data_IF_432928975470
#
_entry.id   IF_432928975470
#
_cell.length_a   1.000
_cell.length_b   1.000
_cell.length_c   1.000
_cell.angle_alpha   90.00
_cell.angle_beta   90.00
_cell.angle_gamma   90.00
#
_symmetry.space_group_name_H-M   'P 1'
#
loop_
_entity.id
_entity.type
_entity.pdbx_description
1 polymer ?
#
# COMPACT_ATOMS: atom_id res chain seq x y z
N UNK A 1 -79.35 -6.83 -12.85
CA UNK A 1 -79.74 -4.92 -12.64
C UNK A 1 -78.43 -4.15 -11.90
N UNK A 2 -77.73 -4.53 -12.38
CA UNK A 2 -76.88 -2.63 -13.27
C UNK A 2 -76.68 -1.94 -12.48
N UNK A 3 -75.31 -0.92 -12.15
CA UNK A 3 -73.93 -1.10 -13.20
C UNK A 3 -73.33 -0.02 -12.52
N UNK A 4 -72.25 0.01 -12.27
CA UNK A 4 -70.96 1.14 -13.00
C UNK A 4 -71.25 1.60 -11.59
N UNK A 5 -70.27 2.43 -11.06
CA UNK A 5 -68.52 2.24 -11.31
C UNK A 5 -67.52 3.21 -10.43
N UNK A 6 -66.50 3.54 -11.04
CA UNK A 6 -65.42 4.47 -10.81
C UNK A 6 -64.38 4.28 -10.07
N UNK A 7 -63.35 3.50 -10.57
CA UNK A 7 -62.13 4.04 -9.92
C UNK A 7 -61.48 5.19 -9.33
N UNK A 8 -61.11 5.10 -8.37
CA UNK A 8 -60.10 6.24 -7.44
C UNK A 8 -58.80 5.35 -7.26
N UNK A 9 -57.98 5.02 -8.18
CA UNK A 9 -56.08 5.15 -7.92
C UNK A 9 -55.79 5.62 -6.81
N UNK A 10 -55.46 5.67 -6.18
CA UNK A 10 -54.37 6.22 -5.09
C UNK A 10 -52.94 4.87 -5.12
N UNK A 11 -52.56 5.62 -5.86
CA UNK A 11 -50.72 5.21 -5.90
C UNK A 11 -50.23 4.59 -4.25
N UNK A 12 -49.88 3.48 -4.10
CA UNK A 12 -49.36 2.94 -3.47
C UNK A 12 -47.80 2.83 -4.09
N UNK A 13 -46.91 3.80 -3.83
CA UNK A 13 -45.82 3.81 -4.46
C UNK A 13 -44.93 2.65 -4.15
N UNK A 14 -44.28 1.34 -4.61
CA UNK A 14 -43.76 0.20 -4.31
C UNK A 14 -42.28 1.01 -4.19
N UNK A 15 -41.77 1.27 -2.40
CA UNK A 15 -40.36 1.85 -2.48
C UNK A 15 -39.54 1.31 -3.36
N UNK A 16 -38.95 2.17 -4.61
CA UNK A 16 -38.16 1.96 -5.29
C UNK A 16 -37.03 1.23 -4.92
N UNK A 17 -37.15 0.12 -4.77
CA UNK A 17 -35.94 -0.98 -5.14
C UNK A 17 -34.37 0.08 -5.13
N UNK A 18 -33.89 0.28 -4.64
CA UNK A 18 -32.49 0.78 -4.13
C UNK A 18 -31.83 -0.35 -3.46
N UNK A 19 -32.21 -1.52 -3.91
CA UNK A 19 -30.94 -2.53 -3.30
C UNK A 19 -30.01 -3.14 -4.84
N UNK A 20 -29.31 -2.07 -5.71
CA UNK A 20 -28.23 -2.79 -6.33
C UNK A 20 -27.09 -1.64 -6.24
N UNK A 21 -26.28 -1.28 -5.32
CA UNK A 21 -24.93 -1.63 -5.37
C UNK A 21 -24.52 -1.29 -3.98
N UNK A 22 -24.25 -2.57 -3.52
CA UNK A 22 -23.09 -2.94 -2.98
C UNK A 22 -21.71 -3.46 -3.55
N UNK A 23 -21.02 -1.98 -3.27
CA UNK A 23 -19.83 -2.53 -4.02
C UNK A 23 -19.25 -3.59 -3.62
N UNK A 24 -19.48 -5.06 -4.12
CA UNK A 24 -18.69 -6.47 -3.91
C UNK A 24 -17.17 -6.22 -3.42
N UNK A 25 -16.92 -6.38 -2.05
CA UNK A 25 -15.75 -6.26 -1.59
C UNK A 25 -14.98 -7.58 -1.82
N UNK A 26 -14.80 -7.40 -3.45
CA UNK A 26 -13.59 -8.47 -3.98
C UNK A 26 -12.21 -8.16 -3.01
N UNK A 27 -11.84 -7.47 -2.66
CA UNK A 27 -10.56 -7.43 -1.54
C UNK A 27 -10.15 -8.18 -0.14
N UNK A 28 -11.18 -8.85 -0.08
CA UNK A 28 -10.89 -9.63 0.91
C UNK A 28 -10.40 -10.80 0.82
N UNK A 29 -10.79 -11.51 -0.07
CA UNK A 29 -10.49 -13.30 -0.97
C UNK A 29 -8.66 -13.77 -0.56
N UNK A 30 -8.28 -12.64 -1.24
CA UNK A 30 -7.02 -12.89 -0.93
C UNK A 30 -6.25 -13.65 -0.09
N UNK A 31 -6.90 -12.96 1.44
CA UNK A 31 -6.23 -13.35 2.56
C UNK A 31 -6.70 -14.28 3.76
N UNK A 32 -7.93 -14.44 3.25
CA UNK A 32 -8.82 -15.71 3.87
C UNK A 32 -8.29 -17.13 3.95
N UNK A 33 -7.62 -17.04 2.90
CA UNK A 33 -6.56 -18.12 2.55
C UNK A 33 -5.12 -18.49 3.52
N UNK A 34 -4.90 -17.38 4.06
CA UNK A 34 -3.60 -17.25 4.89
C UNK A 34 -3.80 -18.32 5.86
N UNK A 35 -4.85 -18.36 6.97
CA UNK A 35 -4.86 -19.15 7.82
C UNK A 35 -4.76 -20.45 7.80
N UNK A 36 -5.46 -21.04 6.97
CA UNK A 36 -5.79 -22.37 6.46
C UNK A 36 -4.35 -22.63 5.32
N UNK A 37 -3.64 -22.05 5.24
CA UNK A 37 -2.95 -22.37 4.20
C UNK A 37 -2.72 -22.88 2.76
N UNK A 38 -4.29 -21.92 2.41
CA UNK A 38 -4.85 -22.18 0.60
C UNK A 38 -3.75 -20.94 -0.34
N UNK A 39 -3.71 -19.79 0.31
CA UNK A 39 -2.40 -18.59 -0.19
C UNK A 39 -1.35 -18.60 0.54
N UNK A 40 -0.76 -19.01 -0.21
CA UNK A 40 1.20 -19.41 -0.25
C UNK A 40 1.59 -17.74 0.12
N UNK A 41 2.29 -17.50 1.47
CA UNK A 41 3.22 -16.53 1.45
C UNK A 41 5.03 -16.51 0.95
N UNK A 42 4.95 -15.69 0.02
CA UNK A 42 6.38 -15.41 -0.31
C UNK A 42 6.83 -14.60 0.75
N UNK A 43 7.89 -14.67 1.24
CA UNK A 43 8.58 -13.28 2.01
C UNK A 43 9.68 -12.74 0.70
N UNK A 44 9.65 -11.74 0.18
CA UNK A 44 10.53 -10.92 -0.40
C UNK A 44 11.65 -9.46 0.16
N UNK A 45 11.63 -10.31 1.56
CA UNK A 45 12.58 -9.26 2.40
C UNK A 45 14.11 -9.69 2.49
N UNK A 46 14.51 -8.35 2.92
CA UNK A 46 16.04 -8.88 3.08
C UNK A 46 16.19 -9.21 4.69
N UNK A 47 17.07 -9.74 5.40
CA UNK A 47 17.40 -9.80 6.46
C UNK A 47 17.48 -8.71 7.00
N UNK A 48 17.49 -8.20 8.01
CA UNK A 48 18.11 -7.15 8.95
C UNK A 48 19.43 -7.71 9.70
N UNK A 49 20.67 -7.35 9.02
CA UNK A 49 21.76 -7.67 10.46
C UNK A 49 22.67 -6.64 9.52
N UNK A 50 23.71 -7.06 10.41
CA UNK A 50 25.27 -5.99 9.96
C UNK A 50 26.04 -6.82 9.09
N UNK A 51 25.47 -7.35 8.19
CA UNK A 51 25.82 -7.96 6.56
C UNK A 51 25.37 -7.28 5.45
N UNK A 52 23.86 -6.38 5.80
CA UNK A 52 23.65 -5.67 4.62
C UNK A 52 24.36 -4.36 4.55
N UNK A 53 24.67 -4.26 3.32
CA UNK A 53 25.46 -3.39 2.13
C UNK A 53 24.97 -1.64 2.91
N UNK A 54 25.62 -1.25 3.30
CA UNK A 54 25.23 0.41 3.82
C UNK A 54 25.38 0.96 2.43
N UNK A 55 24.76 2.73 2.48
CA UNK A 55 24.74 3.42 1.23
C UNK A 55 26.28 4.05 1.07
N UNK A 56 27.20 4.19 0.47
CA UNK A 56 28.11 4.92 0.49
C UNK A 56 28.38 6.43 0.95
N UNK A 57 28.87 6.13 1.66
CA UNK A 57 28.77 7.67 2.40
C UNK A 57 27.81 8.18 3.43
N UNK A 58 27.42 6.90 3.83
CA UNK A 58 26.97 7.06 5.83
C UNK A 58 27.72 6.30 6.39
N UNK A 59 27.36 7.44 7.69
CA UNK A 59 28.81 7.52 8.87
C UNK A 59 28.85 6.02 10.27
N UNK A 60 26.95 6.07 9.45
CA UNK A 60 26.42 4.77 10.68
C UNK A 60 25.97 3.61 9.88
N UNK A 61 25.37 2.27 10.38
CA UNK A 61 24.83 1.53 9.92
C UNK A 61 23.87 1.09 10.94
N UNK A 62 23.22 -0.44 10.51
CA UNK A 62 22.89 -0.90 11.49
C UNK A 62 23.77 -1.74 12.60
N UNK A 63 23.14 -1.32 13.37
CA UNK A 63 23.34 -1.63 14.78
C UNK A 63 22.79 -2.06 16.13
N UNK A 64 22.83 -3.41 16.85
CA UNK A 64 21.63 -4.06 17.66
C UNK A 64 22.91 -4.51 18.72
N UNK A 65 22.20 -4.03 19.67
CA UNK A 65 23.12 -4.05 21.09
C UNK A 65 22.38 -5.32 22.31
N UNK A 66 22.44 -6.21 22.72
CA UNK A 66 21.89 -7.07 23.58
C UNK A 66 21.56 -6.56 25.00
N UNK A 67 20.70 -6.29 25.16
CA UNK A 67 20.07 -5.63 26.77
C UNK A 67 19.98 -6.57 27.41
N UNK A 68 19.22 -8.11 27.20
CA UNK A 68 18.95 -9.07 28.32
C UNK A 68 19.42 -10.18 27.56
N UNK A 69 19.78 -11.68 28.59
CA UNK A 69 19.92 -12.93 28.01
C UNK A 69 19.25 -13.66 28.91
N UNK A 70 18.35 -14.59 28.03
CA UNK A 70 17.75 -15.51 28.89
C UNK A 70 18.38 -16.16 30.04
N UNK A 71 19.84 -16.46 30.36
CA UNK A 71 20.55 -17.08 31.20
C UNK A 71 21.27 -16.21 32.30
N UNK A 72 20.53 -14.56 32.29
CA UNK A 72 21.19 -13.88 33.34
C UNK A 72 20.10 -13.47 33.81
N UNK A 73 18.57 -13.25 32.98
CA UNK A 73 17.60 -12.00 33.63
C UNK A 73 16.37 -13.31 32.84
N UNK A 74 16.08 -14.48 32.83
CA UNK A 74 14.92 -15.17 32.02
C UNK A 74 14.20 -14.47 31.09
N UNK A 75 14.70 -13.69 30.41
CA UNK A 75 14.26 -13.45 28.96
C UNK A 75 15.50 -12.41 27.75
N UNK A 76 15.27 -12.55 26.48
CA UNK A 76 16.14 -12.25 26.05
C UNK A 76 15.35 -10.40 25.16
N UNK A 77 15.96 -9.75 25.32
CA UNK A 77 15.98 -8.61 24.62
C UNK A 77 17.58 -7.75 23.70
N UNK A 78 17.06 -7.02 23.07
CA UNK A 78 17.53 -6.29 22.24
C UNK A 78 17.41 -4.48 21.26
N UNK A 79 18.23 -3.31 21.70
CA UNK A 79 17.62 -2.34 21.26
C UNK A 79 18.66 -2.73 19.81
N UNK A 80 18.03 -1.61 18.97
CA UNK A 80 18.41 -1.64 17.34
C UNK A 80 18.37 0.19 17.06
N UNK A 81 19.37 0.29 16.25
CA UNK A 81 19.57 1.33 15.38
C UNK A 81 19.67 1.18 13.44
N UNK A 82 18.49 1.40 12.43
CA UNK A 82 18.72 1.55 11.20
C UNK A 82 19.09 2.87 10.73
N UNK A 83 19.13 3.39 9.53
CA UNK A 83 18.69 4.20 8.21
C UNK A 83 17.02 3.65 7.66
N UNK A 84 16.43 4.83 7.25
CA UNK A 84 15.42 4.03 7.00
C UNK A 84 15.48 3.57 5.45
N UNK A 85 16.55 3.64 5.33
CA UNK A 85 17.10 3.07 3.70
C UNK A 85 17.52 1.87 3.53
N UNK A 86 17.76 1.19 5.09
CA UNK A 86 18.33 -0.12 4.72
C UNK A 86 17.11 -1.61 4.23
N UNK A 87 17.50 -2.13 3.90
CA UNK A 87 17.09 -3.40 3.39
C UNK A 87 15.91 -3.43 2.09
N UNK A 88 15.05 -4.09 2.53
CA UNK A 88 13.87 -4.09 1.62
C UNK A 88 12.48 -2.94 2.59
N UNK A 89 12.98 -1.75 1.48
CA UNK A 89 12.16 -0.27 2.82
C UNK A 89 11.31 0.12 1.51
N UNK A 90 10.46 1.34 1.88
CA UNK A 90 9.30 2.19 0.95
C UNK A 90 10.11 3.68 1.19
N UNK A 91 10.21 4.85 0.39
CA UNK A 91 10.63 6.02 0.35
C UNK A 91 9.44 6.79 1.06
N UNK A 92 9.22 7.73 1.76
CA UNK A 92 8.62 8.55 1.95
C UNK A 92 8.35 10.04 0.81
N UNK A 93 7.51 10.56 0.51
CA UNK A 93 7.47 11.48 -0.66
C UNK A 93 8.47 12.92 -0.43
N UNK A 94 8.61 12.55 1.07
CA UNK A 94 9.95 13.77 1.40
C UNK A 94 11.68 13.11 1.34
N UNK A 95 11.78 12.14 0.92
CA UNK A 95 13.01 11.59 0.46
C UNK A 95 13.68 12.30 -0.32
N UNK A 96 13.18 12.47 -1.05
CA UNK A 96 13.59 13.69 -2.14
C UNK A 96 13.05 14.97 -2.14
N UNK A 97 13.87 16.18 -2.26
CA UNK A 97 13.21 17.41 -2.49
C UNK A 97 12.14 17.86 -3.10
N UNK A 98 11.40 18.39 -3.15
CA UNK A 98 9.72 19.05 -4.07
C UNK A 98 10.85 19.23 -4.90
N UNK A 99 10.28 18.91 -6.29
CA UNK A 99 10.90 19.92 -7.42
C UNK A 99 10.61 21.18 -7.72
N UNK A 100 11.76 21.45 -7.44
CA UNK A 100 12.19 22.92 -8.10
C UNK A 100 12.09 23.22 -9.48
N UNK A 101 11.36 22.90 -10.23
CA UNK A 101 11.49 23.19 -11.81
C UNK A 101 9.95 23.52 -12.37
N UNK A 102 9.71 24.67 -12.58
CA UNK A 102 8.27 25.01 -13.67
C UNK A 102 8.00 23.42 -14.42
N UNK A 103 6.96 23.02 -13.99
CA UNK A 103 6.44 22.10 -14.90
C UNK A 103 6.53 22.48 -16.22
N UNK A 104 7.58 21.99 -17.46
CA UNK A 104 7.68 22.10 -18.71
C UNK A 104 6.52 20.94 -18.89
N UNK A 105 5.39 21.53 -19.54
CA UNK A 105 4.48 20.74 -20.08
C UNK A 105 5.25 19.50 -21.23
N UNK A 106 5.25 18.15 -21.04
CA UNK A 106 5.13 17.41 -22.25
C UNK A 106 4.56 17.35 -22.76
N UNK A 107 4.34 18.07 -24.05
CA UNK A 107 4.00 18.05 -25.12
C UNK A 107 4.35 17.23 -25.91
N UNK A 108 3.50 16.11 -25.92
CA UNK A 108 4.41 14.75 -27.81
C UNK A 108 4.14 15.72 -28.47
N UNK A 109 5.63 15.54 -29.65
CA UNK A 109 5.54 15.53 -30.86
C UNK A 109 7.13 15.11 -31.21
N UNK A 110 7.27 13.78 -31.83
CA UNK A 110 8.14 13.64 -32.87
C UNK A 110 8.31 14.41 -33.79
N UNK A 111 9.27 15.17 -33.98
CA UNK A 111 10.20 15.13 -35.40
C UNK A 111 11.46 15.99 -34.87
N UNK A 112 12.80 15.68 -34.86
CA UNK A 112 13.47 15.02 -36.28
C UNK A 112 14.66 16.07 -36.49
N UNK A 113 15.37 15.72 -36.71
CA UNK A 113 17.30 16.02 -36.72
C UNK A 113 17.09 17.81 -37.25
N UNK A 114 17.41 18.06 -36.75
CA UNK A 114 18.91 19.27 -37.33
C UNK A 114 20.42 19.63 -36.11
N UNK A 115 21.12 18.78 -37.14
CA UNK A 115 22.83 19.55 -36.63
C UNK A 115 23.10 20.70 -36.47
N UNK A 116 24.17 21.11 -35.83
CA UNK A 116 25.44 22.60 -36.32
C UNK A 116 24.90 23.58 -35.32
N UNK A 117 25.98 24.19 -34.77
CA UNK A 117 27.08 24.38 -35.43
C UNK A 117 27.95 24.88 -33.70
#
# INVERSE_FOLDING_TARGET
MAAAGRFCILVAIPAALSTLLVPSAHHDSMLEGIPSGKTRVLDLSYAINDKLVPWPGDEQFFEAKVNATIEKNGYFTRSFWMLEHYGTHLDAPAHFPRLSAPRHSYRGLGKEARTNS
#
